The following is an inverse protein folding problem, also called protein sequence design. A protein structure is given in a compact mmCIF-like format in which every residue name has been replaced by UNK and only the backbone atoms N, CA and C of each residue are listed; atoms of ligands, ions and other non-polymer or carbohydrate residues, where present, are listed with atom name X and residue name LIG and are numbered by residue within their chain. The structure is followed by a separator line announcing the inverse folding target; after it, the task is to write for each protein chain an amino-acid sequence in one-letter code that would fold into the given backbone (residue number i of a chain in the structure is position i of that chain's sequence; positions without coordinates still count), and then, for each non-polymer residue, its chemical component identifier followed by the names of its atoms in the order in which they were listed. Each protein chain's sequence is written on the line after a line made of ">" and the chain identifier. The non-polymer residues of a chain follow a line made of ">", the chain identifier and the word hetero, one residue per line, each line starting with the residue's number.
data_IF_239259565705
#
_entry.id   IF_239259565705
#
_cell.length_a   1.000
_cell.length_b   1.000
_cell.length_c   1.000
_cell.angle_alpha   90.00
_cell.angle_beta   90.00
_cell.angle_gamma   90.00
#
_symmetry.space_group_name_H-M   'P 1'
#
loop_
_entity.id
_entity.type
_entity.pdbx_description
1 polymer ?
#
# COMPACT_ATOMS: atom_id res chain seq x y z
N UNK A 1 -8.08 -14.26 -0.20
CA UNK A 1 -7.87 -12.64 -0.78
C UNK A 1 -6.50 -12.85 -2.04
N UNK A 2 -6.96 -12.18 -2.58
CA UNK A 2 -5.13 -11.94 -3.93
C UNK A 2 -5.12 -10.88 -3.47
N UNK A 3 -3.98 -10.53 -3.49
CA UNK A 3 -3.44 -9.20 -3.70
C UNK A 3 -3.25 -8.57 -5.13
N UNK A 4 -2.89 -7.30 -5.87
CA UNK A 4 -2.72 -7.25 -6.89
C UNK A 4 -1.56 -7.64 -7.40
N UNK A 5 -1.01 -8.43 -8.41
CA UNK A 5 0.33 -8.85 -8.85
C UNK A 5 1.65 -7.89 -9.87
N UNK A 6 2.13 -6.88 -8.60
CA UNK A 6 3.06 -6.15 -9.11
C UNK A 6 4.43 -6.93 -9.76
N UNK A 7 4.20 -7.89 -10.38
CA UNK A 7 5.32 -8.41 -10.76
C UNK A 7 5.67 -7.91 -12.81
N UNK A 8 4.11 -7.35 -13.01
CA UNK A 8 4.08 -6.65 -14.07
C UNK A 8 4.71 -5.36 -14.39
N UNK A 9 5.10 -4.60 -13.24
CA UNK A 9 6.01 -3.36 -12.88
C UNK A 9 7.59 -3.70 -12.75
N UNK A 10 7.81 -5.32 -11.75
CA UNK A 10 8.98 -5.65 -11.17
C UNK A 10 10.05 -6.26 -12.02
N UNK A 11 9.42 -6.33 -13.42
CA UNK A 11 10.20 -7.32 -14.77
C UNK A 11 11.38 -7.28 -14.59
N UNK A 12 11.91 -6.26 -14.12
CA UNK A 12 13.46 -6.09 -13.80
C UNK A 12 13.84 -5.19 -12.62
N UNK A 13 14.16 -5.61 -11.29
CA UNK A 13 14.94 -4.62 -10.43
C UNK A 13 13.78 -4.10 -9.09
N UNK A 14 14.16 -3.28 -8.22
CA UNK A 14 13.31 -2.83 -7.04
C UNK A 14 11.85 -1.97 -7.72
N UNK A 15 11.21 -1.93 -7.04
CA UNK A 15 10.10 -1.27 -7.55
C UNK A 15 10.15 0.46 -7.52
N UNK A 16 10.85 0.86 -6.57
CA UNK A 16 11.60 2.23 -6.34
C UNK A 16 11.84 2.91 -7.26
N UNK A 17 12.46 1.80 -8.01
CA UNK A 17 13.40 2.27 -9.56
C UNK A 17 12.34 2.66 -11.01
N UNK A 18 11.07 2.28 -10.51
CA UNK A 18 9.79 2.49 -11.38
C UNK A 18 9.11 3.32 -11.10
N UNK A 19 8.81 3.37 -10.12
CA UNK A 19 8.06 4.38 -9.56
C UNK A 19 8.71 5.85 -8.66
N UNK A 20 8.13 6.77 -8.64
CA UNK A 20 8.88 8.30 -8.59
C UNK A 20 7.67 8.49 -6.94
N UNK A 21 6.22 7.28 -7.47
CA UNK A 21 6.01 8.15 -5.61
C UNK A 21 4.32 7.42 -6.17
N UNK A 22 3.92 7.33 -5.00
CA UNK A 22 2.58 6.63 -4.59
C UNK A 22 1.11 7.73 -4.10
N UNK A 23 0.46 7.85 -4.96
CA UNK A 23 -0.72 8.25 -4.57
C UNK A 23 -2.32 7.72 -4.14
N UNK A 24 -2.44 7.80 -2.57
CA UNK A 24 -3.39 7.05 -2.16
C UNK A 24 -4.98 8.58 -2.18
N UNK A 25 -6.13 7.82 -3.59
CA UNK A 25 -7.17 8.85 -3.17
C UNK A 25 -7.93 9.21 -1.80
N UNK A 26 -8.26 7.62 -1.24
CA UNK A 26 -8.93 8.08 -0.03
C UNK A 26 -8.84 7.13 0.92
N UNK A 27 -9.58 7.12 2.34
CA UNK A 27 -8.90 5.86 3.49
C UNK A 27 -9.54 4.79 3.13
N UNK A 28 -10.40 4.63 2.24
CA UNK A 28 -11.58 2.88 2.16
C UNK A 28 -10.68 1.77 2.17
N UNK A 29 -10.22 0.82 2.09
CA UNK A 29 -9.53 -0.43 2.12
C UNK A 29 -9.27 -1.06 0.77
N UNK A 30 -10.64 -0.82 -0.09
CA UNK A 30 -10.28 -1.18 -1.31
C UNK A 30 -9.18 -0.31 -2.33
N UNK A 31 -8.76 1.26 -1.64
CA UNK A 31 -7.67 1.81 -1.57
C UNK A 31 -6.33 1.84 -1.23
N UNK A 32 -6.26 1.86 0.02
CA UNK A 32 -4.95 1.78 0.95
C UNK A 32 -4.58 0.51 1.08
N UNK A 33 -5.67 -0.96 1.27
CA UNK A 33 -5.43 -1.78 1.89
C UNK A 33 -4.48 -3.50 1.72
N UNK A 34 -3.82 -2.65 0.25
CA UNK A 34 -2.73 -3.32 -0.33
C UNK A 34 -1.11 -2.63 0.36
N UNK A 35 -1.52 -1.82 1.11
CA UNK A 35 0.06 -0.60 1.07
C UNK A 35 0.65 -0.97 2.05
N UNK A 36 0.53 -2.15 3.22
CA UNK A 36 1.48 -3.15 3.81
C UNK A 36 2.19 -3.91 2.78
N UNK A 37 1.40 -4.64 1.87
CA UNK A 37 1.67 -5.75 1.10
C UNK A 37 2.68 -5.08 -0.03
N UNK A 38 2.56 -3.79 -0.04
CA UNK A 38 3.45 -3.61 -1.21
C UNK A 38 4.58 -2.50 -0.50
N UNK A 39 4.36 -2.29 0.71
CA UNK A 39 5.72 -1.95 1.02
C UNK A 39 6.53 -2.86 1.49
N UNK A 40 6.14 -4.01 2.74
CA UNK A 40 6.66 -4.97 3.24
C UNK A 40 7.48 -6.30 2.49
N UNK A 41 6.37 -6.28 1.72
CA UNK A 41 6.55 -7.97 0.77
C UNK A 41 7.12 -7.78 -0.76
N UNK A 42 6.53 -5.93 -1.21
CA UNK A 42 6.86 -6.12 -2.84
C UNK A 42 8.16 -5.08 -2.46
N UNK A 43 8.50 -4.55 -1.47
CA UNK A 43 9.80 -3.80 -1.01
C UNK A 43 9.69 -2.29 -1.86
N UNK A 44 8.87 -1.54 -1.77
CA UNK A 44 8.68 -0.04 -2.41
C UNK A 44 9.29 0.57 -0.77
N UNK A 45 10.00 1.48 -1.08
CA UNK A 45 10.47 2.65 -0.33
C UNK A 45 10.64 3.69 -1.02
N UNK A 46 9.66 4.35 -1.76
CA UNK A 46 9.80 5.43 -2.37
C UNK A 46 8.59 6.18 -1.34
N UNK A 47 8.27 7.93 -2.05
CA UNK A 47 7.43 8.63 -1.37
C UNK A 47 5.86 8.31 -1.27
N UNK A 48 5.04 8.33 -0.02
CA UNK A 48 3.58 7.87 -0.59
C UNK A 48 3.05 9.06 0.00
N UNK A 49 2.10 9.55 -0.92
CA UNK A 49 1.43 10.76 -0.69
C UNK A 49 -0.03 10.64 -0.35
N UNK A 50 -0.55 11.29 0.71
CA UNK A 50 -2.19 11.61 1.31
C UNK A 50 -2.64 12.78 1.24
N UNK A 51 -3.56 12.98 1.59
CA UNK A 51 -4.27 14.16 2.05
C UNK A 51 -4.31 14.02 3.52
N UNK A 52 -4.11 14.71 4.12
CA UNK A 52 -4.57 14.99 5.18
C UNK A 52 -5.30 13.98 5.96
N UNK A 53 -6.41 14.01 6.01
CA UNK A 53 -7.56 13.63 6.79
C UNK A 53 -7.39 12.08 5.95
N UNK A 54 -6.65 11.69 5.55
CA UNK A 54 -6.68 9.95 4.66
C UNK A 54 -5.36 9.56 5.53
N UNK A 55 -4.21 10.41 5.71
CA UNK A 55 -3.20 10.29 6.53
C UNK A 55 -2.87 10.08 7.85
N UNK A 56 -4.17 10.60 8.69
CA UNK A 56 -4.52 10.66 10.08
C UNK A 56 -5.62 9.09 9.92
N UNK A 57 -6.67 8.78 9.10
CA UNK A 57 -7.21 7.67 9.31
C UNK A 57 -6.45 5.82 8.73
N UNK A 58 -5.96 6.09 8.03
CA UNK A 58 -5.35 4.60 6.77
C UNK A 58 -4.45 3.89 8.12
N UNK A 59 -3.89 4.51 8.70
CA UNK A 59 -3.17 3.72 9.74
C UNK A 59 -4.11 2.83 10.83
N UNK A 60 -4.94 3.46 11.44
CA UNK A 60 -6.22 3.04 12.32
C UNK A 60 -6.84 1.75 11.39
N UNK A 61 -7.08 1.90 10.16
CA UNK A 61 -7.84 1.32 9.42
C UNK A 61 -7.00 0.05 8.89
N UNK A 62 -5.41 0.20 8.68
CA UNK A 62 -4.85 -0.81 8.47
C UNK A 62 -4.82 -2.00 9.45
N UNK A 63 -4.20 -1.05 11.25
CA UNK A 63 -4.15 -2.26 11.96
C UNK A 63 -5.38 -3.00 12.60
N UNK A 64 -6.88 -2.27 12.37
CA UNK A 64 -8.16 -2.93 12.41
C UNK A 64 -8.26 -3.96 11.23
N UNK A 65 -7.86 -3.99 10.10
CA UNK A 65 -8.14 -4.85 8.79
C UNK A 65 -7.12 -6.08 9.23
N UNK A 66 -6.06 -5.51 9.69
CA UNK A 66 -4.75 -6.50 9.94
C UNK A 66 -5.58 -8.23 11.18
N UNK A 67 -5.92 -7.00 12.20
CA UNK A 67 -6.43 -7.90 13.60
C UNK A 67 -7.52 -8.64 12.61
N UNK A 68 -8.57 -8.32 12.01
CA UNK A 68 -9.79 -9.12 11.79
C UNK A 68 -9.17 -10.17 10.70
N UNK A 69 -8.19 -9.86 9.96
CA UNK A 69 -8.25 -10.86 8.65
C UNK A 69 -7.14 -12.36 9.72
N UNK A 70 -6.57 -12.03 10.66
CA UNK A 70 -5.78 -13.67 11.61
C UNK A 70 -6.88 -13.90 12.32
N UNK A 71 -8.41 -13.67 12.50
CA UNK A 71 -9.01 -14.37 13.21
C UNK A 71 -10.28 -15.03 12.58
#
# INVERSE_FOLDING_TARGET
>A
RRFPDFDYITRSGKLTEHLDCVLISHFHLDHCGALPYFSEMVGYDGPIYMTHPTKAICPILLVQYARTTIT
#
